data_IF_876118772973
#
_entry.id   IF_876118772973
#
_cell.length_a   1.000
_cell.length_b   1.000
_cell.length_c   1.000
_cell.angle_alpha   90.00
_cell.angle_beta   90.00
_cell.angle_gamma   90.00
#
_symmetry.space_group_name_H-M   'P 1'
#
loop_
_entity.id
_entity.type
_entity.pdbx_description
1 polymer ?
#
# COMPACT_ATOMS: atom_id res chain seq x y z
N UNK A 1 -18.14 13.83 7.77
CA UNK A 1 -17.71 13.10 8.68
C UNK A 1 -16.99 11.72 8.72
N UNK A 2 -18.03 10.75 8.00
CA UNK A 2 -17.69 9.24 7.45
C UNK A 2 -16.88 9.26 6.48
N UNK A 3 -17.21 9.65 5.71
CA UNK A 3 -15.85 9.81 4.60
C UNK A 3 -14.90 10.55 4.86
N UNK A 4 -14.65 11.12 5.50
CA UNK A 4 -13.20 11.87 6.11
C UNK A 4 -12.37 10.62 6.78
N UNK A 5 -13.05 9.83 7.91
CA UNK A 5 -12.57 9.02 8.57
C UNK A 5 -12.13 7.69 7.31
N UNK A 6 -12.87 7.17 6.96
CA UNK A 6 -12.78 6.36 6.01
C UNK A 6 -11.53 6.72 4.87
N UNK A 7 -11.38 8.24 4.23
CA UNK A 7 -10.25 8.28 3.58
C UNK A 7 -9.34 7.87 4.45
N UNK A 8 -8.92 8.87 6.14
CA UNK A 8 -7.56 8.59 6.77
C UNK A 8 -7.62 6.96 7.01
N UNK A 9 -8.26 6.49 7.18
CA UNK A 9 -7.68 4.27 7.30
C UNK A 9 -7.72 4.44 6.40
N UNK A 10 -8.09 4.60 5.14
CA UNK A 10 -7.48 4.11 4.09
C UNK A 10 -5.83 4.59 3.69
N UNK A 11 -5.77 6.13 3.93
CA UNK A 11 -4.02 6.50 4.06
C UNK A 11 -3.32 5.63 5.31
N UNK A 12 -3.74 5.62 6.27
CA UNK A 12 -2.91 4.77 7.71
C UNK A 12 -2.62 3.68 6.54
N UNK A 13 -3.41 2.74 6.00
CA UNK A 13 -3.32 1.26 5.75
C UNK A 13 -2.29 1.43 4.55
N UNK A 14 -2.48 2.37 3.75
CA UNK A 14 -1.24 2.41 2.63
C UNK A 14 0.49 2.38 3.59
N UNK A 15 0.05 3.60 4.24
CA UNK A 15 1.34 3.85 5.00
C UNK A 15 2.49 2.86 5.49
N UNK A 16 0.93 1.98 6.76
CA UNK A 16 1.49 0.74 7.50
C UNK A 16 2.20 -0.97 6.18
N UNK A 17 1.47 -0.71 4.75
CA UNK A 17 1.65 -1.54 3.88
C UNK A 17 3.20 -0.91 3.21
N UNK A 18 3.50 0.24 3.00
CA UNK A 18 4.33 0.90 2.47
C UNK A 18 5.89 0.42 3.24
N UNK A 19 5.65 0.66 5.09
CA UNK A 19 6.53 0.71 5.98
C UNK A 19 6.90 -1.06 5.81
N UNK A 20 5.89 -1.95 5.60
CA UNK A 20 6.39 -3.49 5.81
C UNK A 20 7.02 -3.57 4.21
N UNK A 21 6.58 -3.10 3.09
CA UNK A 21 7.17 -3.59 1.86
C UNK A 21 8.65 -3.21 2.07
N UNK A 22 9.04 -2.22 2.42
CA UNK A 22 10.66 -1.67 2.40
C UNK A 22 11.18 -2.47 3.04
N UNK A 23 10.54 -2.93 4.69
CA UNK A 23 11.38 -3.78 5.34
C UNK A 23 11.41 -5.53 4.61
N UNK A 24 10.18 -5.79 3.84
CA UNK A 24 10.71 -7.16 2.86
C UNK A 24 12.04 -6.90 1.69
N UNK A 25 11.61 -5.68 1.16
CA UNK A 25 12.39 -5.12 0.77
C UNK A 25 14.18 -5.11 0.87
N UNK A 26 14.26 -5.10 2.56
CA UNK A 26 15.69 -4.60 2.67
C UNK A 26 16.10 -6.30 2.88
N UNK A 27 15.19 -7.05 3.55
CA UNK A 27 15.59 -8.25 3.75
C UNK A 27 16.15 -9.07 2.98
N UNK A 28 14.85 -9.47 2.01
CA UNK A 28 14.63 -10.34 0.63
C UNK A 28 15.29 -9.44 -0.72
N UNK A 29 15.54 -8.30 -0.78
CA UNK A 29 15.67 -7.51 -1.92
C UNK A 29 14.52 -7.49 -3.14
N UNK A 30 14.87 -6.31 -3.50
CA UNK A 30 13.50 -5.64 -4.51
C UNK A 30 12.82 -6.72 -5.87
N UNK A 31 13.82 -7.08 -6.13
CA UNK A 31 13.00 -7.83 -6.82
C UNK A 31 12.34 -9.49 -6.38
N UNK A 32 12.17 -9.73 -5.42
CA UNK A 32 12.08 -10.84 -4.21
C UNK A 32 10.53 -11.24 -4.42
N UNK A 33 9.80 -12.12 -4.89
CA UNK A 33 7.77 -12.50 -5.32
C UNK A 33 7.35 -11.83 -4.29
N UNK A 34 7.64 -11.56 -2.61
CA UNK A 34 7.11 -11.21 -1.87
C UNK A 34 7.04 -10.12 -1.99
N UNK A 35 7.84 -8.75 -2.33
CA UNK A 35 8.38 -7.50 -2.03
C UNK A 35 7.46 -7.15 -3.29
N UNK A 36 7.39 -7.50 -4.45
CA UNK A 36 6.63 -7.37 -5.99
C UNK A 36 5.08 -7.37 -5.68
N UNK A 37 4.72 -8.38 -5.02
CA UNK A 37 3.66 -8.85 -4.72
C UNK A 37 3.12 -7.57 -3.80
N UNK A 38 3.60 -7.37 -2.71
CA UNK A 38 3.78 -6.14 -1.67
C UNK A 38 3.02 -5.17 -2.13
N UNK A 39 4.29 -4.47 -3.19
CA UNK A 39 4.18 -3.35 -4.06
C UNK A 39 3.31 -3.46 -5.27
N UNK A 40 2.53 -4.61 -5.68
CA UNK A 40 1.26 -4.50 -6.51
C UNK A 40 -0.14 -4.28 -5.55
N UNK A 41 -0.07 -4.52 -4.00
CA UNK A 41 -0.79 -4.88 -3.44
C UNK A 41 -0.87 -2.71 -3.12
N UNK A 42 0.19 -2.54 -2.90
CA UNK A 42 0.11 -1.16 -2.30
C UNK A 42 -0.44 0.15 -3.47
N UNK A 43 -0.17 -0.69 -4.57
CA UNK A 43 -0.69 0.55 -6.16
C UNK A 43 -2.07 0.31 -6.07
N UNK A 44 -3.03 -1.07 -5.64
CA UNK A 44 -4.79 -0.65 -5.80
C UNK A 44 -4.81 -0.15 -4.79
N UNK A 45 -4.08 0.02 -3.70
CA UNK A 45 -4.39 0.96 -2.64
C UNK A 45 -4.41 2.41 -2.90
N UNK A 46 -3.04 3.04 -3.59
CA UNK A 46 -3.25 4.47 -4.39
C UNK A 46 -4.12 4.55 -5.48
N UNK A 47 -4.25 3.46 -6.26
CA UNK A 47 -5.05 3.77 -7.16
C UNK A 47 -6.69 4.16 -6.67
N UNK A 48 -6.98 3.11 -5.70
CA UNK A 48 -8.42 3.51 -4.97
C UNK A 48 -8.41 4.82 -4.77
N UNK A 49 -7.38 5.61 -3.62
CA UNK A 49 -6.99 7.02 -3.24
C UNK A 49 -7.31 7.85 -4.64
N UNK A 50 -6.33 7.56 -5.61
CA UNK A 50 -7.03 8.65 -7.07
C UNK A 50 -7.75 8.68 -7.85
N UNK A 51 -8.72 6.92 -7.22
CA UNK A 51 -10.35 7.05 -7.86
C UNK A 51 -9.72 6.53 -9.35
N UNK A 52 -8.93 6.13 -9.77
CA UNK A 52 -7.65 5.17 -10.85
C UNK A 52 -8.38 3.88 -11.18
N UNK A 53 -8.83 3.25 -10.62
CA UNK A 53 -9.74 2.03 -10.18
C UNK A 53 -10.46 2.29 -9.43
N UNK A 54 -12.16 1.96 -9.88
CA UNK A 54 -12.66 1.26 -8.53
C UNK A 54 -12.48 -0.53 -8.00
#
# INVERSE_FOLDING_TARGET
>A
MLKTIQRNLLLCRIEVKRIVMYKKADFLGRTHPSVVKSSHSLDTLLNKVQGICP
#
